data_IF_314129006515
#
_entry.id   IF_314129006515
#
_cell.length_a   1.000
_cell.length_b   1.000
_cell.length_c   1.000
_cell.angle_alpha   90.00
_cell.angle_beta   90.00
_cell.angle_gamma   90.00
#
_symmetry.space_group_name_H-M   'P 1'
#
loop_
_entity.id
_entity.type
_entity.pdbx_description
1 polymer ?
#
# COMPACT_ATOMS: atom_id res chain seq x y z
N UNK A 1 -9.42 -11.96 -0.99
CA UNK A 1 -9.14 -10.35 -1.65
C UNK A 1 -9.42 -9.25 -1.04
N UNK A 2 -8.51 -8.62 -0.83
CA UNK A 2 -8.53 -6.93 -0.20
C UNK A 2 -9.67 -6.07 -1.68
N UNK A 3 -10.63 -5.21 -1.50
CA UNK A 3 -11.37 -5.51 -2.37
C UNK A 3 -11.73 -4.18 -1.75
N UNK A 4 -12.31 -2.89 -2.78
CA UNK A 4 -12.96 -1.72 -2.35
C UNK A 4 -13.88 -1.26 -3.61
N UNK A 5 -14.69 -0.14 -3.37
CA UNK A 5 -16.16 -0.18 -4.31
C UNK A 5 -16.01 1.49 -4.95
N UNK A 6 -15.65 1.70 -6.30
CA UNK A 6 -15.76 3.28 -6.36
C UNK A 6 -17.31 3.60 -7.06
N UNK A 7 -18.09 4.53 -6.88
CA UNK A 7 -19.17 4.57 -7.92
C UNK A 7 -18.30 5.92 -8.38
N UNK A 8 -18.24 5.82 -9.70
CA UNK A 8 -18.01 7.01 -11.07
C UNK A 8 -19.43 7.25 -11.12
N UNK A 9 -19.43 9.06 -11.36
CA UNK A 9 -21.06 9.49 -11.70
C UNK A 9 -21.27 9.87 -13.12
N UNK A 10 -19.22 9.93 -14.15
CA UNK A 10 -19.38 10.36 -15.51
C UNK A 10 -18.16 9.76 -15.76
N UNK A 11 -17.88 10.13 -17.08
CA UNK A 11 -16.83 9.69 -17.67
C UNK A 11 -15.35 10.29 -16.83
N UNK A 12 -15.37 11.78 -16.71
CA UNK A 12 -14.20 12.65 -16.73
C UNK A 12 -14.09 11.88 -14.98
N UNK A 13 -15.07 11.71 -14.09
CA UNK A 13 -14.78 10.88 -12.71
C UNK A 13 -14.04 9.32 -13.01
N UNK A 14 -13.96 8.89 -13.76
CA UNK A 14 -13.54 7.71 -14.33
C UNK A 14 -11.82 7.94 -14.74
N UNK A 15 -11.68 9.06 -15.69
CA UNK A 15 -10.76 9.36 -16.14
C UNK A 15 -9.98 10.01 -14.84
N UNK A 16 -10.39 11.21 -13.96
CA UNK A 16 -10.00 11.48 -12.67
C UNK A 16 -9.29 10.32 -11.89
N UNK A 17 -10.34 9.21 -11.74
CA UNK A 17 -9.80 7.95 -10.61
C UNK A 17 -8.10 7.20 -11.61
N UNK A 18 -8.35 6.97 -12.78
CA UNK A 18 -7.75 6.25 -13.57
C UNK A 18 -5.94 7.22 -13.51
N UNK A 19 -6.51 8.42 -13.50
CA UNK A 19 -5.16 9.41 -13.46
C UNK A 19 -4.88 9.17 -12.00
N UNK A 20 -5.26 9.42 -11.21
CA UNK A 20 -4.86 9.36 -9.91
C UNK A 20 -3.96 8.04 -9.25
N UNK A 21 -4.61 6.56 -9.76
CA UNK A 21 -4.37 5.56 -9.86
C UNK A 21 -2.90 5.02 -10.10
N UNK A 22 -3.05 5.81 -11.91
CA UNK A 22 -1.48 5.27 -12.10
C UNK A 22 -0.47 6.13 -11.80
N UNK A 23 -0.53 6.95 -10.97
CA UNK A 23 0.37 8.52 -10.63
C UNK A 23 0.59 7.64 -9.16
N UNK A 24 0.21 7.10 -8.52
CA UNK A 24 -0.15 5.75 -7.07
C UNK A 24 0.98 5.26 -7.41
N UNK A 25 0.69 4.16 -8.13
CA UNK A 25 1.28 3.14 -8.93
C UNK A 25 3.05 3.62 -9.77
N UNK A 26 3.28 4.79 -9.69
CA UNK A 26 4.32 5.47 -10.07
C UNK A 26 4.70 4.78 -12.02
N UNK A 27 3.29 4.81 -12.26
CA UNK A 27 3.32 4.02 -13.86
C UNK A 27 4.00 2.56 -13.68
N UNK A 28 3.89 1.47 -13.09
CA UNK A 28 4.39 0.25 -13.12
C UNK A 28 2.90 -0.67 -12.48
N UNK A 29 3.41 -1.68 -13.01
CA UNK A 29 2.68 -2.89 -12.93
C UNK A 29 1.58 -3.35 -13.65
N UNK A 30 0.83 -3.87 -13.45
CA UNK A 30 -0.54 -4.51 -13.97
C UNK A 30 -1.57 -4.71 -13.68
N UNK A 31 -2.51 -3.54 -14.31
CA UNK A 31 -4.16 -3.46 -14.48
C UNK A 31 -4.89 -4.55 -14.98
N UNK A 32 -5.62 -5.44 -14.73
CA UNK A 32 -6.80 -5.71 -15.47
C UNK A 32 -7.93 -5.67 -15.48
N UNK A 33 -8.73 -5.13 -16.58
CA UNK A 33 -10.17 -4.50 -16.91
C UNK A 33 -11.22 -5.36 -17.46
N UNK A 34 -12.64 -5.54 -16.21
CA UNK A 34 -13.20 -6.35 -17.11
C UNK A 34 -14.74 -5.56 -16.44
N UNK A 35 -15.86 -6.09 -17.70
CA UNK A 35 -16.94 -5.77 -18.29
C UNK A 35 -17.41 -5.38 -19.55
N UNK A 36 -19.03 -5.42 -19.41
CA UNK A 36 -19.47 -5.61 -20.81
C UNK A 36 -18.79 -4.44 -22.07
N UNK A 37 -19.24 -4.28 -23.02
CA UNK A 37 -19.11 -3.83 -23.98
C UNK A 37 -20.05 -2.27 -23.47
N UNK A 38 -18.71 -0.54 -23.86
CA UNK A 38 -19.17 0.40 -23.01
C UNK A 38 -19.35 0.60 -21.59
N UNK A 39 -18.91 -0.11 -21.14
CA UNK A 39 -18.48 -0.38 -19.54
C UNK A 39 -17.80 1.15 -19.27
N UNK A 40 -16.63 1.03 -19.84
CA UNK A 40 -15.97 2.41 -19.95
C UNK A 40 -14.28 2.06 -19.33
N UNK A 41 -14.00 0.87 -20.22
CA UNK A 41 -12.87 0.31 -19.52
C UNK A 41 -11.91 1.11 -20.67
N UNK A 42 -12.21 1.35 -21.62
CA UNK A 42 -11.46 2.10 -22.28
C UNK A 42 -11.17 3.67 -22.35
N UNK A 43 -11.92 4.09 -21.57
CA UNK A 43 -11.79 5.51 -21.35
C UNK A 43 -11.29 5.75 -19.71
N UNK A 44 -11.11 4.48 -19.31
CA UNK A 44 -10.22 4.30 -18.05
C UNK A 44 -9.07 4.25 -18.25
N UNK A 45 -8.78 3.07 -19.34
CA UNK A 45 -7.64 3.28 -20.05
C UNK A 45 -6.79 4.17 -20.82
N UNK A 46 -7.56 5.20 -21.22
CA UNK A 46 -6.96 6.59 -21.82
C UNK A 46 -6.90 7.27 -20.78
N UNK A 47 -7.60 7.71 -19.73
CA UNK A 47 -6.99 8.13 -18.13
C UNK A 47 -5.79 7.97 -17.73
N UNK A 48 -5.36 6.54 -17.95
CA UNK A 48 -4.16 6.08 -17.53
C UNK A 48 -2.80 6.56 -18.55
N UNK A 49 -3.12 6.77 -19.66
CA UNK A 49 -2.00 7.43 -20.82
C UNK A 49 -2.19 8.55 -20.77
N UNK A 50 -3.74 9.18 -20.84
CA UNK A 50 -3.23 11.03 -20.39
C UNK A 50 -2.11 11.36 -19.05
N UNK A 51 -2.42 10.70 -18.23
CA UNK A 51 -1.76 11.22 -16.77
C UNK A 51 0.17 10.23 -16.98
N UNK A 52 0.07 9.98 -18.10
CA UNK A 52 1.50 9.44 -18.32
C UNK A 52 1.98 11.14 -19.21
N UNK A 53 1.17 11.73 -19.61
CA UNK A 53 1.72 12.67 -20.25
C UNK A 53 0.81 12.72 -22.59
N UNK A 54 0.97 11.34 -22.32
CA UNK A 54 0.49 10.91 -23.76
C UNK A 54 -0.39 11.75 -24.61
N UNK A 55 -0.29 12.98 -25.24
CA UNK A 55 -1.45 13.89 -26.36
C UNK A 55 -2.43 12.89 -26.20
N UNK A 56 -4.09 13.85 -26.27
CA UNK A 56 -5.15 12.59 -26.29
C UNK A 56 -5.75 12.19 -27.90
N UNK A 57 -4.96 13.16 -28.92
CA UNK A 57 -5.27 12.77 -30.75
C UNK A 57 -4.46 11.11 -30.50
N UNK A 58 -3.15 10.95 -29.83
CA UNK A 58 -2.68 10.33 -30.00
C UNK A 58 -3.40 8.71 -29.37
N UNK A 59 -4.15 8.45 -28.17
CA UNK A 59 -4.39 7.76 -27.25
C UNK A 59 -5.38 7.02 -28.18
N UNK A 60 -5.63 5.88 -28.93
CA UNK A 60 -6.88 5.22 -29.43
C UNK A 60 -6.35 3.39 -29.16
N UNK A 61 -7.76 3.20 -29.61
CA UNK A 61 -8.23 1.52 -28.94
C UNK A 61 -7.33 0.82 -29.45
N UNK A 62 -7.00 -0.22 -28.72
CA UNK A 62 -5.77 -1.83 -29.41
C UNK A 62 -6.62 -2.56 -30.14
N UNK A 63 -8.04 -2.18 -30.16
CA UNK A 63 -9.20 -3.12 -30.47
C UNK A 63 -8.74 -4.51 -31.67
N UNK A 64 -8.17 -3.80 -32.52
CA UNK A 64 -7.27 -4.54 -33.92
C UNK A 64 -6.11 -4.92 -33.73
N UNK A 65 -4.69 -3.59 -33.09
CA UNK A 65 -3.53 -4.57 -32.79
C UNK A 65 -3.18 -5.18 -31.72
N UNK A 66 -4.07 -5.36 -30.76
CA UNK A 66 -3.89 -6.01 -29.46
C UNK A 66 -3.39 -5.43 -28.56
N UNK A 67 -2.03 -4.84 -28.93
CA UNK A 67 -1.56 -4.18 -27.90
C UNK A 67 -1.32 -2.63 -29.03
N UNK A 68 -0.73 -1.65 -27.77
CA UNK A 68 -0.45 -0.23 -28.16
C UNK A 68 0.51 -0.21 -27.21
N UNK A 69 1.85 0.82 -27.72
CA UNK A 69 2.97 1.01 -26.73
C UNK A 69 2.37 2.38 -26.52
N UNK A 70 3.11 3.18 -25.73
CA UNK A 70 3.07 4.48 -25.14
C UNK A 70 4.62 4.55 -24.39
N UNK A 71 5.71 5.27 -24.89
CA UNK A 71 6.74 6.11 -24.08
C UNK A 71 6.65 7.18 -23.97
N UNK A 72 6.83 8.02 -22.85
CA UNK A 72 6.78 8.90 -22.14
C UNK A 72 8.04 9.06 -21.31
N UNK A 73 9.06 9.69 -21.42
CA UNK A 73 10.41 9.68 -20.51
C UNK A 73 10.98 8.59 -20.30
N UNK A 74 11.03 7.89 -19.05
CA UNK A 74 11.62 6.74 -18.49
C UNK A 74 10.32 5.76 -18.23
N UNK A 75 9.28 5.67 -18.50
CA UNK A 75 8.44 5.11 -18.27
C UNK A 75 7.77 4.68 -19.82
N UNK A 76 7.33 3.42 -19.38
CA UNK A 76 6.08 2.23 -20.91
C UNK A 76 4.56 2.21 -20.19
N UNK A 77 4.22 2.34 -21.12
CA UNK A 77 2.59 1.86 -20.91
C UNK A 77 2.35 1.02 -22.13
N UNK A 78 1.36 -0.12 -21.69
CA UNK A 78 1.43 -1.29 -22.56
C UNK A 78 -0.60 -0.77 -22.17
N UNK A 79 -1.00 -0.90 -23.75
CA UNK A 79 -2.73 -0.66 -23.42
C UNK A 79 -2.76 -1.50 -24.76
N UNK A 80 -3.66 -3.19 -23.78
CA UNK A 80 -3.93 -4.10 -24.51
C UNK A 80 -5.62 -4.26 -24.55
N UNK A 81 -5.45 -5.21 -25.38
CA UNK A 81 -7.63 -4.84 -25.78
C UNK A 81 -7.69 -6.47 -26.39
N UNK A 82 -8.19 -7.90 -25.65
CA UNK A 82 -7.92 -8.87 -26.01
C UNK A 82 -9.50 -9.19 -26.47
N UNK A 83 -10.81 -7.95 -26.56
CA UNK A 83 -11.63 -8.25 -27.18
C UNK A 83 -12.19 -9.44 -28.13
N UNK A 84 -11.29 -9.40 -29.24
CA UNK A 84 -11.19 -10.34 -30.29
C UNK A 84 -10.35 -11.49 -30.40
N UNK A 85 -9.67 -11.76 -29.37
CA UNK A 85 -8.48 -12.77 -29.39
C UNK A 85 -9.33 -13.92 -28.90
N UNK A 86 -8.71 -15.49 -29.84
CA UNK A 86 -9.03 -16.64 -29.52
C UNK A 86 -7.99 -17.24 -28.58
N UNK A 87 -8.54 -17.71 -27.83
CA UNK A 87 -7.75 -18.34 -26.57
C UNK A 87 -6.01 -19.09 -26.68
N UNK A 88 -5.95 -19.07 -28.01
CA UNK A 88 -4.94 -20.06 -28.71
C UNK A 88 -3.73 -18.98 -29.34
N UNK A 89 -3.58 -17.83 -28.70
CA UNK A 89 -2.60 -17.67 -30.31
C UNK A 89 -1.38 -17.34 -28.51
N UNK A 90 -0.42 -18.25 -28.89
CA UNK A 90 0.65 -18.53 -28.09
C UNK A 90 1.87 -17.48 -28.09
N UNK A 91 1.80 -16.91 -29.25
CA UNK A 91 2.57 -15.43 -29.93
C UNK A 91 2.74 -14.49 -28.67
N UNK A 92 1.22 -14.35 -28.79
CA UNK A 92 0.88 -13.31 -28.41
C UNK A 92 0.90 -13.43 -26.67
N UNK A 93 0.52 -14.57 -26.53
CA UNK A 93 0.60 -14.97 -24.95
C UNK A 93 2.18 -14.57 -24.41
N UNK A 94 3.00 -15.09 -25.36
CA UNK A 94 4.27 -14.95 -24.93
C UNK A 94 5.06 -13.95 -25.07
N UNK A 95 4.31 -12.91 -25.94
CA UNK A 95 4.84 -11.20 -26.03
C UNK A 95 4.06 -10.51 -24.59
N UNK A 96 3.03 -10.79 -24.49
CA UNK A 96 2.66 -10.44 -23.49
C UNK A 96 3.22 -10.82 -21.84
N UNK A 97 3.10 -11.97 -22.01
CA UNK A 97 4.77 -12.07 -20.60
C UNK A 97 5.90 -11.18 -20.53
N UNK A 98 6.27 -11.36 -21.78
CA UNK A 98 7.32 -10.65 -21.58
C UNK A 98 7.34 -8.82 -21.47
N UNK A 99 6.36 -8.63 -21.72
CA UNK A 99 6.02 -7.21 -21.38
C UNK A 99 5.75 -6.97 -19.72
N UNK A 100 4.47 -8.09 -19.23
CA UNK A 100 4.26 -7.96 -17.92
C UNK A 100 5.36 -7.94 -16.73
N UNK A 101 6.51 -8.86 -16.88
CA UNK A 101 8.09 -8.62 -16.56
C UNK A 101 8.72 -7.78 -16.18
N UNK A 102 7.98 -6.27 -16.97
CA UNK A 102 9.24 -5.22 -17.11
C UNK A 102 8.65 -4.70 -16.20
N UNK A 103 10.07 -4.14 -14.91
CA UNK A 103 10.34 -3.52 -14.36
C UNK A 103 9.62 -2.31 -14.16
N UNK A 104 9.73 -1.29 -15.22
CA UNK A 104 9.06 -0.27 -15.46
C UNK A 104 8.51 -0.12 -16.61
N UNK A 105 7.15 -0.71 -16.13
CA UNK A 105 6.25 -0.71 -17.16
C UNK A 105 4.70 -0.77 -16.40
N UNK A 106 4.03 -0.01 -16.77
CA UNK A 106 2.21 0.12 -16.81
C UNK A 106 1.61 -0.51 -17.88
N UNK A 107 1.00 -1.56 -17.72
CA UNK A 107 0.28 -2.72 -18.86
C UNK A 107 -1.09 -2.89 -18.09
N UNK A 108 -1.98 -2.18 -19.20
CA UNK A 108 -3.58 -1.80 -18.76
C UNK A 108 -3.89 -2.92 -19.64
N UNK A 109 -4.59 -4.35 -19.63
CA UNK A 109 -5.56 -5.23 -19.88
C UNK A 109 -7.10 -4.84 -20.19
N UNK A 110 -7.67 -4.47 -21.25
CA UNK A 110 -8.76 -4.90 -21.31
C UNK A 110 -9.49 -6.11 -21.59
N UNK A 111 -10.42 -7.05 -21.20
CA UNK A 111 -10.58 -7.59 -21.80
C UNK A 111 -9.37 -9.51 -21.31
N UNK A 112 -9.64 -8.98 -19.39
CA UNK A 112 -8.24 -9.75 -19.19
C UNK A 112 -8.80 -11.23 -18.85
N UNK A 113 -10.29 -11.75 -18.64
CA UNK A 113 -11.26 -12.81 -18.45
C UNK A 113 -10.72 -13.55 -20.42
N UNK A 114 -10.50 -13.40 -20.86
CA UNK A 114 -9.66 -13.76 -21.64
C UNK A 114 -8.06 -14.41 -21.84
N UNK A 115 -7.44 -13.84 -20.88
CA UNK A 115 -6.28 -14.14 -20.72
C UNK A 115 -6.21 -15.05 -19.17
N UNK A 116 -7.04 -15.34 -18.89
CA UNK A 116 -6.59 -16.07 -17.50
C UNK A 116 -6.07 -16.66 -16.69
N UNK A 117 -5.27 -17.65 -18.17
CA UNK A 117 -4.00 -18.78 -18.09
C UNK A 117 -2.57 -17.88 -18.14
N UNK A 118 -2.31 -16.85 -18.25
CA UNK A 118 -1.05 -16.10 -18.30
C UNK A 118 -0.96 -14.74 -17.08
N UNK A 119 -2.47 -14.27 -16.70
CA UNK A 119 -2.13 -13.52 -16.24
C UNK A 119 -1.33 -13.23 -14.83
N UNK A 120 -0.48 -12.53 -14.17
CA UNK A 120 0.12 -12.44 -13.36
C UNK A 120 -0.38 -12.52 -11.67
N UNK A 121 0.22 -13.13 -11.15
CA UNK A 121 -0.91 -12.47 -9.54
C UNK A 121 -0.47 -11.77 -9.15
N UNK A 122 0.19 -10.92 -9.00
CA UNK A 122 0.69 -9.76 -8.66
C UNK A 122 -0.12 -8.78 -9.57
N UNK A 123 -1.61 -8.11 -9.39
CA UNK A 123 -2.26 -7.51 -10.71
C UNK A 123 -2.90 -7.00 -9.76
N UNK A 124 -3.65 -5.61 -10.43
CA UNK A 124 -4.98 -5.09 -9.89
C UNK A 124 -5.68 -5.09 -10.88
N UNK A 125 -7.36 -5.99 -10.43
CA UNK A 125 -8.23 -6.23 -11.12
C UNK A 125 -9.33 -5.10 -10.97
N UNK A 126 -9.72 -4.87 -11.99
CA UNK A 126 -10.99 -3.83 -12.15
C UNK A 126 -12.12 -3.89 -12.85
N UNK A 127 -13.40 -4.48 -11.82
CA UNK A 127 -14.81 -4.77 -12.60
C UNK A 127 -15.85 -3.25 -12.99
N UNK A 128 -16.03 -3.36 -14.24
CA UNK A 128 -16.84 -2.38 -14.83
C UNK A 128 -18.17 -2.59 -14.75
N UNK A 129 -19.20 -2.17 -13.81
CA UNK A 129 -20.69 -2.70 -14.02
C UNK A 129 -21.23 -1.17 -13.90
N UNK A 130 -22.27 -1.31 -14.78
CA UNK A 130 -23.32 -0.50 -15.60
C UNK A 130 -24.00 -0.20 -14.04
N UNK A 131 -24.24 1.16 -14.05
CA UNK A 131 -25.31 1.79 -12.77
C UNK A 131 -26.44 2.56 -13.76
N UNK A 132 -27.35 3.06 -13.13
CA UNK A 132 -28.52 3.99 -13.75
C UNK A 132 -27.44 5.56 -14.21
N UNK A 133 -28.31 5.76 -15.59
CA UNK A 133 -27.98 6.93 -16.37
C UNK A 133 -26.25 6.76 -16.53
N UNK A 134 -25.33 7.58 -16.23
CA UNK A 134 -24.28 7.61 -16.76
C UNK A 134 -23.02 7.55 -15.19
N UNK A 135 -23.61 6.59 -14.56
CA UNK A 135 -22.90 5.83 -13.59
C UNK A 135 -22.19 4.30 -13.81
N UNK A 136 -21.25 4.30 -13.24
CA UNK A 136 -20.22 3.37 -12.68
C UNK A 136 -20.27 2.70 -11.46
N UNK A 137 -20.27 1.17 -11.83
CA UNK A 137 -19.26 1.03 -10.13
C UNK A 137 -18.24 0.43 -10.42
N UNK A 138 -16.95 0.84 -9.73
CA UNK A 138 -15.92 0.07 -10.35
C UNK A 138 -15.44 -0.92 -8.97
N UNK A 139 -15.10 -1.86 -9.07
CA UNK A 139 -14.96 -2.87 -7.63
C UNK A 139 -13.15 -2.97 -8.11
N UNK A 140 -12.66 -2.41 -6.79
CA UNK A 140 -11.35 -2.66 -7.35
C UNK A 140 -10.80 -4.00 -6.37
N UNK A 141 -9.91 -4.86 -6.97
CA UNK A 141 -9.68 -6.01 -5.99
C UNK A 141 -7.85 -6.30 -6.36
N UNK A 142 -7.34 -6.21 -5.08
CA UNK A 142 -5.96 -5.57 -4.76
C UNK A 142 -5.32 -7.29 -4.80
N UNK A 143 -4.21 -7.53 -5.01
CA UNK A 143 -3.69 -8.89 -5.01
C UNK A 143 -3.01 -9.19 -3.30
N UNK A 144 -3.87 -10.24 -2.75
CA UNK A 144 -3.36 -10.56 -1.68
C UNK A 144 -2.26 -11.60 -1.51
N UNK A 145 -1.32 -11.32 -1.19
CA UNK A 145 0.07 -12.15 -0.87
C UNK A 145 0.68 -11.46 0.61
N UNK A 146 0.21 -11.92 1.64
CA UNK A 146 0.39 -11.19 2.97
C UNK A 146 1.12 -12.77 3.63
N UNK A 147 0.81 -13.68 3.61
CA UNK A 147 1.49 -15.37 3.76
C UNK A 147 3.17 -15.04 4.56
N UNK A 148 3.63 -14.41 3.69
CA UNK A 148 5.42 -14.28 3.86
C UNK A 148 5.69 -13.71 5.15
N UNK A 149 4.54 -12.81 5.46
CA UNK A 149 4.99 -11.49 6.40
C UNK A 149 4.72 -12.45 7.65
N UNK A 150 3.77 -13.26 7.70
CA UNK A 150 4.06 -14.40 8.71
C UNK A 150 4.81 -14.94 8.91
N UNK A 151 5.46 -15.79 7.86
CA UNK A 151 6.58 -16.01 7.83
C UNK A 151 8.10 -15.16 8.54
N UNK A 152 7.75 -14.18 8.47
CA UNK A 152 8.55 -13.14 8.80
C UNK A 152 8.25 -12.75 10.38
N UNK A 153 7.25 -13.06 10.87
CA UNK A 153 6.62 -12.92 12.33
C UNK A 153 7.56 -14.32 13.27
N UNK A 154 7.12 -15.68 11.89
CA UNK A 154 7.98 -16.63 12.55
C UNK A 154 9.59 -16.30 12.94
N UNK A 155 9.98 -16.04 12.12
CA UNK A 155 11.50 -16.14 11.61
C UNK A 155 12.02 -15.11 12.49
N UNK A 156 11.75 -14.15 13.16
CA UNK A 156 11.65 -12.83 13.63
C UNK A 156 11.35 -12.89 15.39
N UNK A 157 10.72 -14.06 15.69
CA UNK A 157 9.83 -13.75 16.78
C UNK A 157 9.19 -13.07 17.33
N UNK A 158 8.62 -12.11 16.40
CA UNK A 158 7.55 -11.06 16.20
C UNK A 158 6.48 -11.55 17.64
N UNK A 159 6.61 -10.71 19.08
CA UNK A 159 5.53 -11.39 19.42
C UNK A 159 3.86 -10.87 19.46
N UNK A 160 3.06 -11.72 19.85
CA UNK A 160 1.87 -11.82 19.41
C UNK A 160 0.78 -10.21 19.76
N UNK A 161 1.42 -10.02 20.87
CA UNK A 161 0.75 -8.75 21.38
C UNK A 161 0.60 -7.64 19.98
N UNK A 162 2.21 -7.68 19.97
CA UNK A 162 2.78 -6.57 18.77
C UNK A 162 2.01 -6.94 16.92
N UNK A 163 2.19 -7.90 17.59
CA UNK A 163 1.18 -8.74 15.79
C UNK A 163 0.17 -9.02 15.73
N UNK A 164 -0.83 -8.62 16.92
CA UNK A 164 -2.60 -8.21 17.28
C UNK A 164 -2.33 -6.10 17.53
N UNK A 165 -1.68 -5.23 17.18
CA UNK A 165 -1.40 -4.16 17.04
C UNK A 165 -0.85 -4.28 15.99
N UNK A 166 -0.30 -4.77 14.86
CA UNK A 166 0.26 -4.21 13.80
C UNK A 166 -1.49 -4.53 13.13
N UNK A 167 -1.95 -5.41 13.21
CA UNK A 167 -3.16 -6.11 12.86
C UNK A 167 -4.36 -5.01 13.05
N UNK A 168 -4.53 -3.95 14.16
CA UNK A 168 -5.38 -3.23 14.62
C UNK A 168 -5.39 -1.86 14.29
N UNK A 169 -3.79 -2.02 13.57
CA UNK A 169 -3.45 -0.63 12.93
C UNK A 169 -4.15 -0.96 11.49
N UNK A 170 -3.48 -2.13 11.02
CA UNK A 170 -3.96 -2.63 8.71
C UNK A 170 -5.14 -2.80 9.10
N UNK A 171 -6.41 -3.24 9.88
CA UNK A 171 -7.57 -2.68 10.07
C UNK A 171 -8.04 -1.11 9.93
N UNK A 172 -7.77 -0.20 10.55
CA UNK A 172 -8.16 1.19 10.89
C UNK A 172 -7.78 1.68 9.33
N UNK A 173 -6.56 1.73 9.38
CA UNK A 173 -5.98 2.15 8.19
C UNK A 173 -6.59 1.80 6.86
N UNK A 174 -6.88 0.65 7.00
CA UNK A 174 -7.78 0.07 5.74
C UNK A 174 -9.00 1.13 5.35
N UNK A 175 -9.79 1.11 6.36
CA UNK A 175 -10.91 1.16 6.82
C UNK A 175 -10.99 3.12 6.23
N UNK A 176 -9.88 3.54 6.48
CA UNK A 176 -9.86 4.74 6.40
C UNK A 176 -9.24 4.83 4.28
N UNK A 177 -8.88 3.89 4.54
CA UNK A 177 -8.33 4.27 2.39
C UNK A 177 -9.79 3.53 1.79
N UNK A 178 -10.35 2.69 1.96
CA UNK A 178 -11.85 2.36 1.46
C UNK A 178 -13.14 3.64 1.02
N UNK A 179 -12.74 4.53 2.69
CA UNK A 179 -13.44 5.48 2.54
C UNK A 179 -12.41 6.95 1.27
N UNK A 180 -11.41 7.30 1.31
CA UNK A 180 -11.06 7.37 0.15
C UNK A 180 -11.21 7.37 -1.34
N UNK A 181 -11.32 5.61 -1.41
CA UNK A 181 -11.29 5.18 -2.79
C UNK A 181 -12.97 5.75 -2.85
N UNK A 182 -14.01 5.81 -1.97
CA UNK A 182 -15.07 6.00 -2.27
C UNK A 182 -15.86 7.00 -2.76
N UNK A 183 -14.92 7.87 -2.47
CA UNK A 183 -14.93 9.48 -2.19
C UNK A 183 -14.05 9.75 -4.17
N UNK A 184 -13.66 8.87 -4.70
CA UNK A 184 -12.72 9.35 -6.01
C UNK A 184 -11.44 9.43 -5.69
N UNK A 185 -10.61 9.47 -4.84
CA UNK A 185 -9.53 9.52 -4.34
C UNK A 185 -8.73 8.17 -4.16
N UNK A 186 -8.22 7.17 -5.48
CA UNK A 186 -7.18 6.30 -4.95
C UNK A 186 -6.35 6.39 -3.81
N UNK A 187 -6.33 4.77 -3.51
CA UNK A 187 -5.32 4.13 -2.67
C UNK A 187 -5.06 2.97 -2.78
N UNK A 188 -3.71 2.34 -2.61
CA UNK A 188 -3.49 0.91 -2.46
C UNK A 188 -3.60 0.45 -1.62
N UNK A 189 -5.05 -0.29 -1.20
CA UNK A 189 -5.10 -0.99 0.08
C UNK A 189 -4.13 -1.75 0.24
N UNK A 190 -3.60 -2.83 -0.78
CA UNK A 190 -2.43 -3.67 -0.59
C UNK A 190 -1.28 -2.99 0.18
N UNK A 191 -0.72 -1.78 -0.27
CA UNK A 191 0.46 -0.85 0.25
C UNK A 191 0.53 -0.94 1.63
N UNK A 192 -1.00 -0.36 1.90
CA UNK A 192 -1.24 -0.06 3.22
C UNK A 192 -1.11 -1.23 4.15
N UNK A 193 -1.79 -2.77 3.99
CA UNK A 193 -1.58 -3.87 4.70
C UNK A 193 0.22 -4.12 4.98
N UNK A 194 0.74 -4.16 3.91
CA UNK A 194 2.11 -4.37 3.73
C UNK A 194 2.81 -3.03 4.68
N UNK A 195 2.56 -1.98 4.73
CA UNK A 195 3.21 -1.23 5.67
C UNK A 195 2.56 -1.54 6.96
N UNK A 196 1.49 -1.24 7.19
CA UNK A 196 0.91 -1.50 8.78
C UNK A 196 1.47 -2.88 9.11
N UNK A 197 1.15 -4.08 8.59
CA UNK A 197 1.67 -5.59 9.10
C UNK A 197 3.42 -5.57 9.36
N UNK A 198 4.54 -4.84 9.08
CA UNK A 198 5.52 -4.65 9.07
C UNK A 198 5.85 -3.23 10.01
N UNK A 199 5.54 -2.50 9.75
CA UNK A 199 5.97 -1.33 10.73
C UNK A 199 6.59 -1.58 12.18
N UNK A 200 6.17 -2.88 12.72
CA UNK A 200 6.89 -2.96 14.17
C UNK A 200 7.73 -3.90 14.52
N UNK A 201 7.44 -4.96 13.21
CA UNK A 201 7.83 -6.45 12.67
C UNK A 201 9.09 -6.87 13.91
N UNK A 202 9.93 -5.75 14.07
CA UNK A 202 11.10 -5.66 15.31
C UNK A 202 11.19 -5.66 16.32
N UNK A 203 9.85 -4.35 16.64
CA UNK A 203 9.64 -4.34 17.41
C UNK A 203 10.44 -4.73 19.53
N UNK A 204 11.01 -6.15 19.17
CA UNK A 204 11.79 -6.30 20.31
C UNK A 204 13.33 -6.00 20.75
N UNK A 205 13.79 -5.21 19.83
CA UNK A 205 14.72 -5.05 19.70
C UNK A 205 14.48 -3.36 20.36
N UNK A 206 13.52 -2.40 20.35
CA UNK A 206 13.09 -1.36 21.34
C UNK A 206 12.76 -1.82 22.55
N UNK A 207 12.53 -3.16 23.50
CA UNK A 207 12.08 -3.53 24.54
C UNK A 207 13.16 -3.55 25.65
N UNK A 208 13.03 -2.60 26.68
CA UNK A 208 13.94 -2.51 27.82
C UNK A 208 14.11 -3.87 28.26
N UNK A 209 13.39 -4.76 28.33
CA UNK A 209 13.90 -5.66 28.61
C UNK A 209 12.49 -6.82 28.35
N UNK A 210 13.17 -8.08 28.19
CA UNK A 210 11.91 -8.86 26.76
C UNK A 210 11.20 -9.91 28.17
N UNK A 211 11.33 -10.04 29.69
CA UNK A 211 10.29 -10.31 30.46
C UNK A 211 9.53 -9.92 31.20
N UNK A 212 9.41 -8.59 31.15
CA UNK A 212 8.45 -7.30 31.75
C UNK A 212 7.29 -6.37 31.16
N UNK A 213 6.15 -6.21 31.92
CA UNK A 213 5.06 -5.55 31.54
C UNK A 213 5.16 -4.57 30.68
N UNK A 214 6.45 -4.62 29.58
CA UNK A 214 6.45 -2.56 29.25
C UNK A 214 5.30 -2.32 28.67
N UNK A 215 4.39 -3.32 28.15
CA UNK A 215 2.62 -3.07 27.20
C UNK A 215 1.51 -4.17 28.03
N UNK A 216 2.08 -4.02 29.75
CA UNK A 216 0.79 -4.53 30.36
C UNK A 216 0.63 -6.35 30.54
N UNK A 217 1.61 -6.88 29.61
CA UNK A 217 1.57 -8.33 29.37
C UNK A 217 2.75 -9.04 29.88
N UNK A 218 3.00 -10.10 30.40
CA UNK A 218 3.87 -10.48 30.98
C UNK A 218 4.67 -11.75 30.19
N UNK A 219 5.73 -11.20 29.41
CA UNK A 219 6.20 -12.47 27.93
C UNK A 219 7.08 -13.16 28.42
N UNK A 220 6.89 -14.89 27.86
CA UNK A 220 7.89 -15.56 28.23
C UNK A 220 8.86 -15.66 26.93
N UNK A 221 9.04 -15.65 26.58
CA UNK A 221 10.24 -15.39 25.12
C UNK A 221 11.42 -16.49 25.42
N UNK A 222 11.32 -17.72 24.05
CA UNK A 222 12.09 -18.84 24.10
C UNK A 222 13.48 -17.72 23.72
N UNK A 223 14.39 -19.18 24.65
CA UNK A 223 15.58 -18.88 24.58
C UNK A 223 16.40 -18.23 23.31
N UNK A 224 15.46 -18.76 22.51
CA UNK A 224 16.13 -18.84 20.61
C UNK A 224 15.85 -17.27 20.41
N UNK A 225 14.50 -17.14 21.05
CA UNK A 225 13.90 -15.28 20.69
C UNK A 225 14.75 -14.26 21.16
N UNK A 226 14.70 -14.81 22.57
CA UNK A 226 16.10 -13.63 23.43
C UNK A 226 17.70 -13.69 22.83
N UNK A 227 18.62 -14.76 22.35
CA UNK A 227 19.63 -14.74 21.81
C UNK A 227 19.47 -14.10 20.10
N UNK A 228 18.00 -14.19 19.52
CA UNK A 228 17.73 -13.09 18.35
C UNK A 228 17.99 -11.75 18.52
N UNK A 229 16.86 -11.07 19.43
CA UNK A 229 16.53 -9.96 19.97
C UNK A 229 18.17 -9.43 20.38
N UNK A 230 18.91 -10.15 21.20
CA UNK A 230 20.34 -9.56 21.68
C UNK A 230 21.30 -8.98 20.38
N UNK A 231 21.11 -10.32 19.77
CA UNK A 231 21.92 -10.14 18.38
C UNK A 231 21.57 -8.85 17.30
N UNK A 232 20.27 -8.35 17.32
CA UNK A 232 19.65 -7.46 16.47
C UNK A 232 19.85 -6.29 17.14
N UNK A 233 19.63 -6.04 18.69
CA UNK A 233 19.76 -4.87 19.28
C UNK A 233 21.11 -4.31 19.76
N UNK A 234 22.10 -5.36 19.45
CA UNK A 234 23.64 -4.98 19.49
C UNK A 234 23.80 -4.34 18.03
N UNK A 235 23.42 -4.75 17.26
CA UNK A 235 23.76 -4.51 15.62
C UNK A 235 23.06 -2.97 15.15
N UNK A 236 21.87 -3.12 15.53
CA UNK A 236 21.21 -2.00 15.49
C UNK A 236 20.72 -0.41 16.50
N UNK A 237 21.33 -0.82 17.38
CA UNK A 237 20.94 -0.11 18.63
C UNK A 237 19.58 -0.09 19.06
N UNK A 238 19.43 0.11 20.62
CA UNK A 238 17.90 0.62 20.76
C UNK A 238 17.57 1.69 20.71
N UNK A 239 16.26 1.44 20.41
CA UNK A 239 15.24 2.08 19.69
C UNK A 239 14.93 2.28 17.87
N UNK A 240 16.00 1.83 17.27
CA UNK A 240 16.31 1.28 15.75
C UNK A 240 15.22 0.16 14.97
N UNK A 241 14.12 -0.44 15.44
CA UNK A 241 13.57 -1.38 15.61
C UNK A 241 13.01 -1.30 13.94
N UNK A 242 12.64 0.42 13.67
CA UNK A 242 11.73 0.52 12.36
C UNK A 242 13.01 0.17 11.22
N UNK A 243 14.58 0.88 11.08
CA UNK A 243 15.58 1.07 10.40
C UNK A 243 15.96 -0.61 10.29
N UNK A 244 16.17 -1.78 11.49
CA UNK A 244 16.12 -2.80 11.34
C UNK A 244 15.05 -3.62 10.41
N UNK A 245 13.98 -3.24 10.60
CA UNK A 245 13.10 -3.97 9.71
C UNK A 245 13.28 -3.37 8.23
N UNK A 246 13.65 -2.41 7.85
CA UNK A 246 13.97 -1.52 6.73
C UNK A 246 14.71 -2.57 6.05
N UNK A 247 16.28 -2.77 6.73
CA UNK A 247 17.56 -3.57 6.10
C UNK A 247 16.68 -5.46 5.76
N UNK A 248 16.14 -5.46 6.64
CA UNK A 248 15.41 -6.64 6.31
C UNK A 248 14.68 -6.83 5.00
N UNK A 249 13.84 -5.98 5.15
CA UNK A 249 13.25 -6.06 3.60
C UNK A 249 14.04 -5.64 2.46
N UNK A 250 15.01 -4.74 2.37
CA UNK A 250 15.94 -4.59 1.36
C UNK A 250 16.60 -5.88 0.68
N UNK A 251 16.59 -7.00 1.57
CA UNK A 251 17.38 -7.61 1.48
C UNK A 251 16.65 -9.37 1.46
N UNK A 252 15.59 -8.86 1.48
CA UNK A 252 14.71 -9.83 0.84
C UNK A 252 14.55 -10.28 -0.79
N UNK A 253 15.12 -11.43 -1.05
CA UNK A 253 14.45 -11.67 -2.49
C UNK A 253 13.13 -12.23 -2.91
N UNK A 254 12.64 -11.11 -3.83
CA UNK A 254 10.78 -11.41 -3.75
C UNK A 254 10.70 -11.29 -5.35
N UNK A 255 10.98 -12.04 -6.36
CA UNK A 255 10.48 -12.29 -7.19
C UNK A 255 9.28 -11.54 -7.51
N UNK A 256 9.28 -10.20 -8.55
CA UNK A 256 7.84 -8.92 -9.05
C UNK A 256 7.39 -8.71 -7.99
N UNK A 257 8.60 -7.74 -6.61
CA UNK A 257 7.84 -7.23 -5.73
C UNK A 257 8.57 -5.84 -5.69
N UNK A 258 8.79 -4.84 -5.23
CA UNK A 258 10.05 -3.73 -4.92
C UNK A 258 9.76 -3.56 -3.74
N UNK A 259 10.12 -4.68 -3.40
CA UNK A 259 10.99 -4.48 -1.78
C UNK A 259 11.58 -3.51 -1.47
N UNK A 260 12.18 -2.92 -1.85
CA UNK A 260 13.66 -1.09 -1.66
C UNK A 260 12.29 -0.43 -1.75
N UNK A 261 11.24 -0.47 -2.24
CA UNK A 261 10.07 1.11 -2.37
C UNK A 261 9.18 0.63 -0.87
N UNK A 262 9.10 -0.53 -0.56
CA UNK A 262 8.07 -1.33 0.37
C UNK A 262 8.85 -0.90 1.71
N UNK A 263 10.19 -1.10 2.13
CA UNK A 263 11.37 -0.53 3.05
C UNK A 263 11.13 0.92 3.32
N UNK A 264 11.15 1.36 2.67
CA UNK A 264 11.36 2.91 2.28
C UNK A 264 9.95 3.48 3.13
N UNK A 265 8.56 2.65 2.71
CA UNK A 265 7.62 2.92 2.97
C UNK A 265 7.20 2.68 4.30
N UNK A 266 8.08 1.70 4.81
CA UNK A 266 7.75 1.05 6.50
C UNK A 266 8.75 2.33 7.07
N UNK A 267 10.02 2.66 6.68
CA UNK A 267 10.76 3.83 7.80
C UNK A 267 10.08 5.14 7.85
N UNK A 268 9.23 5.40 6.85
CA UNK A 268 8.49 6.56 7.56
C UNK A 268 7.33 6.38 8.79
N UNK A 269 7.39 5.16 8.94
CA UNK A 269 6.13 4.94 10.54
C UNK A 269 7.10 5.58 11.70
N UNK A 270 8.22 5.74 11.86
CA UNK A 270 9.11 6.40 12.81
C UNK A 270 8.09 7.83 13.48
N UNK A 271 8.24 7.54 14.76
CA UNK A 271 7.65 8.52 15.09
C UNK A 271 7.85 10.06 14.78
N UNK A 272 9.02 10.62 14.56
CA UNK A 272 9.23 12.04 13.84
C UNK A 272 9.56 12.32 12.29
N UNK A 273 8.65 11.00 12.11
CA UNK A 273 8.40 10.98 10.15
C UNK A 273 7.68 12.14 9.76
N UNK A 274 6.83 12.60 10.26
CA UNK A 274 5.95 13.99 10.12
C UNK A 274 6.58 15.49 10.35
N UNK A 275 8.30 15.37 10.93
CA UNK A 275 9.39 16.79 11.06
C UNK A 275 10.17 15.84 10.05
N UNK A 276 10.70 14.90 9.88
CA UNK A 276 11.43 14.62 9.18
C UNK A 276 11.95 15.04 7.84
N UNK A 277 12.72 15.60 7.74
CA UNK A 277 13.75 16.13 5.86
C UNK A 277 14.12 14.78 5.20
N UNK A 278 14.70 14.20 6.22
CA UNK A 278 15.42 12.79 5.73
C UNK A 278 14.26 11.79 5.19
N UNK A 279 12.97 11.67 5.92
CA UNK A 279 12.40 10.22 5.35
C UNK A 279 11.00 11.14 5.74
N UNK A 280 10.36 12.12 5.02
CA UNK A 280 9.26 12.37 4.60
C UNK A 280 7.78 11.40 4.26
N UNK A 281 6.88 12.05 5.25
CA UNK A 281 5.41 11.29 4.32
C UNK A 281 5.27 11.37 2.96
N UNK A 282 5.25 11.09 2.01
CA UNK A 282 5.38 10.96 0.63
C UNK A 282 3.99 10.62 -0.32
N UNK A 283 3.24 9.55 0.16
CA UNK A 283 2.09 9.22 -0.32
C UNK A 283 0.98 8.91 0.46
N UNK A 284 -0.03 8.84 0.62
CA UNK A 284 -1.60 8.63 1.21
C UNK A 284 -1.51 7.34 1.84
N UNK A 285 -1.05 6.37 1.17
CA UNK A 285 -0.88 5.14 2.06
C UNK A 285 -0.11 5.09 3.28
N UNK A 286 1.29 5.69 3.13
CA UNK A 286 2.14 6.13 4.29
C UNK A 286 1.87 6.97 5.37
N UNK A 287 0.69 7.89 4.56
CA UNK A 287 0.25 8.89 5.62
C UNK A 287 -0.91 8.72 6.72
N UNK A 288 -1.64 7.54 5.91
CA UNK A 288 -3.15 6.86 6.30
C UNK A 288 -1.87 5.77 7.54
N UNK A 289 -1.15 4.80 7.03
CA UNK A 289 -0.57 4.00 8.25
C UNK A 289 -0.13 5.23 9.42
N UNK A 290 0.78 5.74 8.93
CA UNK A 290 1.52 6.86 10.16
C UNK A 290 0.08 7.17 11.06
N UNK A 291 -1.03 7.64 10.60
CA UNK A 291 -1.51 8.34 11.40
C UNK A 291 -2.44 7.05 12.37
N UNK A 292 -2.68 6.07 11.57
CA UNK A 292 -3.77 4.69 12.09
C UNK A 292 -2.56 4.25 13.02
N UNK A 293 -1.28 4.02 13.50
CA UNK A 293 -0.74 4.03 14.42
C UNK A 293 -1.32 4.49 15.79
N UNK A 294 -1.18 6.15 15.48
CA UNK A 294 -1.20 7.19 16.49
C UNK A 294 -2.62 6.89 16.77
N UNK A 295 -3.51 6.22 16.64
CA UNK A 295 -4.71 5.86 17.11
C UNK A 295 -5.27 4.55 17.23
N UNK A 296 -3.99 3.85 17.17
CA UNK A 296 -3.94 2.74 18.39
C UNK A 296 -3.39 2.32 19.04
N UNK A 297 -4.29 1.99 20.60
CA UNK A 297 -2.87 2.07 21.47
C UNK A 297 -3.27 0.64 22.07
N UNK A 298 -2.17 -0.36 22.35
CA UNK A 298 -2.44 -1.97 22.17
C UNK A 298 -3.00 -2.48 21.19
N UNK A 299 -4.39 -2.53 21.30
CA UNK A 299 -5.39 -3.40 20.14
C UNK A 299 -6.50 -2.80 20.44
N UNK A 300 -6.65 -1.32 20.91
CA UNK A 300 -7.93 -0.67 20.52
C UNK A 300 -7.62 0.72 19.92
N UNK A 301 -8.71 1.62 19.14
CA UNK A 301 -8.53 2.43 18.53
C UNK A 301 -8.89 3.10 19.34
N UNK A 302 -8.20 4.43 19.84
CA UNK A 302 -8.73 5.33 21.02
C UNK A 302 -8.31 6.94 20.06
N UNK A 303 -8.43 8.27 20.60
CA UNK A 303 -8.11 9.38 20.35
C UNK A 303 -6.86 9.61 20.10
N UNK A 304 -6.71 11.01 19.64
CA UNK A 304 -5.15 11.36 19.60
C UNK A 304 -4.80 11.70 21.31
N UNK A 305 -5.22 12.21 21.86
CA UNK A 305 -5.32 12.78 23.27
C UNK A 305 -4.95 11.46 23.53
N UNK A 306 -5.71 10.17 23.89
CA UNK A 306 -5.37 8.99 24.64
C UNK A 306 -4.26 8.82 24.47
N UNK A 307 -3.66 8.10 23.19
CA UNK A 307 -2.99 7.97 22.30
C UNK A 307 -1.43 8.53 23.00
N UNK A 308 -1.40 9.92 23.11
CA UNK A 308 -0.58 10.78 23.90
C UNK A 308 -0.03 10.73 25.21
N UNK A 309 -1.20 10.72 25.57
CA UNK A 309 -1.22 10.66 27.32
C UNK A 309 -0.23 8.95 27.75
N UNK A 310 -1.01 8.27 26.73
CA UNK A 310 -0.23 6.81 26.93
C UNK A 310 0.89 6.77 26.79
N UNK A 311 1.71 7.26 25.45
CA UNK A 311 2.98 7.70 24.88
C UNK A 311 3.30 8.27 26.40
N UNK A 312 3.01 9.45 26.96
CA UNK A 312 4.15 9.96 27.52
C UNK A 312 4.30 9.44 28.75
N UNK A 313 3.33 8.34 29.38
CA UNK A 313 3.30 7.78 30.63
C UNK A 313 4.32 6.59 30.11
N UNK A 314 4.29 5.61 29.11
CA UNK A 314 5.11 4.30 28.84
C UNK A 314 6.59 4.67 28.65
N UNK A 315 6.92 6.32 28.14
CA UNK A 315 8.28 6.16 27.33
C UNK A 315 8.99 7.88 28.36
N UNK A 316 8.57 8.70 28.88
CA UNK A 316 8.77 9.84 29.83
C UNK A 316 8.57 9.30 31.24
N UNK A 317 7.70 8.64 31.73
CA UNK A 317 7.23 8.34 33.30
C UNK A 317 7.37 10.04 33.53
N UNK A 318 8.39 10.19 34.89
CA UNK A 318 8.36 11.64 35.88
C UNK A 318 9.43 11.71 34.66
N UNK A 319 9.96 11.68 33.37
CA UNK A 319 11.33 12.57 32.94
C UNK A 319 10.90 13.68 32.38
N UNK A 320 11.64 14.60 32.01
CA UNK A 320 11.38 15.81 31.04
C UNK A 320 11.06 15.33 29.36
N UNK A 321 9.91 15.78 28.90
CA UNK A 321 9.50 15.39 27.90
C UNK A 321 10.07 16.39 26.79
N UNK A 322 11.43 16.04 25.82
CA UNK A 322 11.88 16.18 24.84
C UNK A 322 10.50 17.86 23.89
N UNK A 323 10.90 18.82 23.95
CA UNK A 323 10.44 20.27 23.59
C UNK A 323 10.13 19.73 21.70
N UNK A 324 10.32 19.39 21.00
CA UNK A 324 9.83 18.54 19.67
C UNK A 324 8.73 17.93 19.85
N UNK A 325 8.57 17.03 20.83
CA UNK A 325 7.60 16.11 21.13
C UNK A 325 5.90 16.88 21.24
N UNK A 326 5.76 17.84 21.47
CA UNK A 326 4.51 18.97 21.33
C UNK A 326 4.77 19.67 20.01
N UNK A 327 6.07 19.50 19.14
CA UNK A 327 5.53 20.27 17.80
C UNK A 327 4.97 19.18 16.96
N UNK A 328 5.44 17.68 16.73
CA UNK A 328 5.39 16.61 16.32
C UNK A 328 3.43 16.52 16.53
N UNK A 329 3.25 16.09 17.89
CA UNK A 329 2.15 15.90 18.26
C UNK A 329 1.22 17.04 17.54
N UNK A 330 1.38 18.30 17.41
CA UNK A 330 0.55 19.20 16.72
C UNK A 330 0.13 19.13 14.98
N UNK A 331 1.54 18.69 14.63
CA UNK A 331 1.51 18.37 13.22
C UNK A 331 0.08 16.99 13.35
N UNK A 332 0.83 16.11 13.94
CA UNK A 332 -0.32 15.06 13.99
C UNK A 332 -2.08 15.11 14.49
N UNK A 333 -2.03 16.16 14.87
CA UNK A 333 -3.17 16.50 14.98
C UNK A 333 -4.27 17.52 13.95
N UNK A 334 -3.07 18.27 13.17
CA UNK A 334 -3.29 19.08 11.79
C UNK A 334 -3.87 18.19 10.65
N UNK A 335 -2.66 16.75 11.07
CA UNK A 335 -3.11 15.85 10.04
C UNK A 335 -4.17 15.25 10.19
N UNK A 336 -5.04 14.94 11.59
CA UNK A 336 -6.41 14.32 11.39
C UNK A 336 -7.29 15.48 11.05
N UNK A 337 -7.24 16.73 11.38
CA UNK A 337 -8.07 17.43 10.53
C UNK A 337 -7.95 17.37 8.80
N UNK A 338 -6.64 17.45 8.20
CA UNK A 338 -6.58 17.50 7.21
C UNK A 338 -7.23 15.64 6.67
N UNK A 339 -6.36 14.62 7.26
CA UNK A 339 -7.52 14.11 6.90
C UNK A 339 -9.09 13.36 6.98
N UNK A 340 -9.81 13.91 7.91
CA UNK A 340 -11.04 14.08 8.34
C UNK A 340 -11.70 14.79 7.15
N UNK A 341 -11.75 16.43 6.73
CA UNK A 341 -12.13 17.55 6.07
C UNK A 341 -11.76 16.80 4.48
N UNK A 342 -11.19 15.61 3.93
CA UNK A 342 -10.99 15.50 2.80
C UNK A 342 -11.95 14.17 2.46
N UNK A 343 -12.62 13.18 3.95
CA UNK A 343 -13.66 12.48 4.47
C UNK A 343 -15.01 13.25 4.37
N UNK A 344 -15.31 14.08 4.95
CA UNK A 344 -16.59 14.63 5.05
C UNK A 344 -17.14 15.30 3.53
#
# INVERSE_FOLDING_TARGET
MLSSVYTSKSEINTTKFAQNMVKSMNFKGVVCLYGEIGAGKTVFAKGCAEALGVHKSKIKSPTFSFIREYKEKNVEMYHCDFYRINNDDEVLHHTLNEIMKKKNALVIIEWAQNLSQVLPKNRIDIFFEYKAKNSRKLTIKFPQNTDWISDLYKKYFTPAHVIKHMKTVADFALKMGEKFIKKGTYVDLKRIEEIALLHDLLKPISFFNWGGSQFGQKMAPSKNAIKLWTKLQKKYGFGNDVQATMDVLKNLDRKNQDMASLAGSVLTQQFDAIISQKYPLKTLEETLVYYADKRVKHTKVVTLKERFEDGRKRYFQNRKIPKYTSVIERKIYKLEKSLLHNLT
#
